data_IF_512600630804
#
_entry.id   IF_512600630804
#
_cell.length_a   1.000
_cell.length_b   1.000
_cell.length_c   1.000
_cell.angle_alpha   90.00
_cell.angle_beta   90.00
_cell.angle_gamma   90.00
#
_symmetry.space_group_name_H-M   'P 1'
#
loop_
_entity.id
_entity.type
_entity.pdbx_description
1 polymer ?
#
# COMPACT_ATOMS: atom_id res chain seq x y z
N UNK A 1 11.33 -14.94 3.84
CA UNK A 1 10.13 -13.67 4.11
C UNK A 1 10.62 -13.67 5.43
N UNK A 2 10.91 -12.14 5.57
CA UNK A 2 11.06 -11.39 7.38
C UNK A 2 10.79 -9.96 7.78
N UNK A 3 9.65 -10.24 7.08
CA UNK A 3 8.88 -8.78 7.12
C UNK A 3 7.29 -8.78 7.69
N UNK A 4 6.46 -9.74 7.36
CA UNK A 4 5.50 -9.79 7.00
C UNK A 4 4.54 -9.92 5.77
N UNK A 5 5.27 -9.12 4.99
CA UNK A 5 4.57 -8.41 3.56
C UNK A 5 4.58 -9.31 2.22
N UNK A 6 3.21 -9.81 2.11
CA UNK A 6 2.60 -10.44 1.11
C UNK A 6 2.89 -9.86 -0.35
N UNK A 7 3.24 -10.54 -0.95
CA UNK A 7 3.81 -9.77 -2.44
C UNK A 7 3.26 -10.28 -2.88
N UNK A 8 2.09 -9.82 -4.00
CA UNK A 8 1.54 -9.95 -5.05
C UNK A 8 2.15 -9.46 -6.31
N UNK A 9 2.29 -10.68 -7.68
CA UNK A 9 3.24 -10.55 -8.70
C UNK A 9 2.23 -10.38 -9.84
N UNK A 10 2.21 -9.77 -10.95
CA UNK A 10 1.38 -9.68 -12.11
C UNK A 10 2.49 -9.51 -13.06
N UNK A 11 2.52 -10.42 -13.77
CA UNK A 11 3.18 -10.53 -15.25
C UNK A 11 2.60 -10.13 -16.46
N UNK A 12 3.19 -8.25 -16.86
CA UNK A 12 2.37 -8.10 -18.17
C UNK A 12 3.64 -8.27 -19.33
N UNK A 13 2.52 -8.82 -20.61
CA UNK A 13 3.11 -8.80 -21.69
C UNK A 13 3.06 -10.27 -22.55
N UNK A 14 3.14 -10.32 -23.93
CA UNK A 14 2.99 -11.50 -24.52
C UNK A 14 4.46 -12.43 -23.79
N UNK A 15 3.89 -14.09 -24.14
CA UNK A 15 4.72 -15.04 -24.10
C UNK A 15 6.04 -15.12 -25.25
N UNK A 16 5.40 -14.15 -26.42
CA UNK A 16 6.48 -13.64 -27.91
C UNK A 16 7.36 -12.63 -27.58
N UNK A 17 7.09 -12.24 -26.70
CA UNK A 17 8.12 -10.80 -26.21
C UNK A 17 7.89 -9.78 -27.58
N UNK A 18 8.37 -8.44 -27.15
CA UNK A 18 8.09 -7.58 -27.72
C UNK A 18 9.59 -6.49 -27.73
N UNK A 19 9.71 -5.75 -28.98
CA UNK A 19 10.36 -4.67 -28.72
C UNK A 19 10.51 -3.46 -28.31
N UNK A 20 11.38 -2.89 -27.96
CA UNK A 20 11.19 -1.92 -26.92
C UNK A 20 11.57 -0.15 -27.98
N UNK A 21 9.96 0.12 -28.11
CA UNK A 21 10.33 1.22 -28.84
C UNK A 21 11.02 2.49 -28.11
N UNK A 22 11.98 2.91 -28.72
CA UNK A 22 12.82 4.31 -27.78
C UNK A 22 12.75 5.54 -28.62
N UNK A 23 11.25 6.69 -28.37
CA UNK A 23 11.20 8.17 -29.00
C UNK A 23 12.37 8.82 -28.81
N UNK A 24 12.31 9.59 -30.36
CA UNK A 24 13.88 9.89 -30.58
C UNK A 24 13.57 11.33 -31.75
N UNK A 25 14.09 12.28 -31.52
CA UNK A 25 13.62 13.45 -32.21
C UNK A 25 13.28 13.49 -33.83
N UNK A 26 13.90 12.52 -34.46
CA UNK A 26 13.05 11.99 -35.77
C UNK A 26 12.16 10.74 -35.89
N UNK A 27 11.64 10.43 -34.65
CA UNK A 27 10.45 8.83 -34.52
C UNK A 27 10.95 8.14 -33.96
N UNK A 28 10.18 7.09 -34.01
CA UNK A 28 10.04 6.15 -32.88
C UNK A 28 10.94 4.47 -33.57
N UNK A 29 12.21 4.58 -32.98
CA UNK A 29 12.89 3.46 -33.10
C UNK A 29 12.98 2.80 -31.84
N UNK A 30 13.29 1.47 -32.27
CA UNK A 30 13.74 0.34 -31.35
C UNK A 30 15.04 0.53 -30.86
N UNK A 31 14.74 0.29 -29.61
CA UNK A 31 16.28 -0.54 -29.31
C UNK A 31 17.08 -1.17 -29.56
N UNK A 32 18.39 -0.90 -29.67
CA UNK A 32 19.53 -2.14 -30.60
C UNK A 32 20.57 -2.52 -29.19
N UNK A 33 20.77 -3.14 -29.37
CA UNK A 33 22.14 -4.34 -28.59
C UNK A 33 23.39 -4.09 -29.47
N UNK A 34 24.42 -3.80 -28.60
CA UNK A 34 25.79 -3.84 -29.29
C UNK A 34 26.48 -4.04 -30.39
N UNK A 35 25.19 -5.30 -31.17
CA UNK A 35 25.78 -5.89 -32.21
C UNK A 35 24.89 -4.94 -33.07
N UNK A 36 23.96 -3.77 -33.10
CA UNK A 36 22.79 -3.34 -33.93
C UNK A 36 21.58 -4.18 -34.33
N UNK A 37 21.61 -4.90 -33.10
CA UNK A 37 20.20 -5.84 -33.30
C UNK A 37 19.35 -5.30 -32.31
N UNK A 38 17.89 -5.37 -32.54
CA UNK A 38 16.92 -5.38 -31.93
C UNK A 38 16.38 -5.85 -30.56
N UNK A 39 16.39 -5.24 -29.78
CA UNK A 39 16.54 -6.36 -28.55
C UNK A 39 14.49 -6.65 -28.20
N UNK A 40 14.64 -7.89 -28.14
CA UNK A 40 13.16 -8.39 -27.90
C UNK A 40 13.15 -8.61 -26.44
N UNK A 41 12.23 -8.14 -25.88
CA UNK A 41 11.52 -8.28 -23.90
C UNK A 41 11.06 -9.07 -24.15
N UNK A 42 10.89 -9.84 -23.09
CA UNK A 42 9.67 -11.15 -22.97
C UNK A 42 9.27 -11.26 -21.14
N UNK A 43 8.54 -11.46 -20.61
CA UNK A 43 8.21 -11.43 -18.91
C UNK A 43 8.66 -13.03 -19.06
N UNK A 44 9.43 -13.05 -17.87
CA UNK A 44 9.86 -14.68 -17.48
C UNK A 44 8.62 -15.00 -16.09
N UNK A 45 7.89 -15.51 -16.00
CA UNK A 45 6.97 -15.50 -15.08
C UNK A 45 6.86 -16.83 -14.04
N UNK A 46 8.77 -17.80 -14.13
CA UNK A 46 8.58 -18.10 -13.23
C UNK A 46 9.06 -17.73 -11.88
N UNK A 47 10.02 -16.70 -12.28
CA UNK A 47 10.69 -15.95 -10.81
C UNK A 47 9.79 -15.08 -10.47
N UNK A 48 8.54 -14.65 -10.95
CA UNK A 48 7.46 -13.81 -10.43
C UNK A 48 6.65 -14.52 -8.99
N UNK A 49 6.61 -15.85 -10.05
CA UNK A 49 6.09 -17.36 -8.80
C UNK A 49 6.34 -17.19 -7.62
N UNK A 50 7.92 -17.65 -8.09
CA UNK A 50 8.61 -18.37 -6.62
C UNK A 50 8.82 -17.07 -5.52
N UNK A 51 8.82 -15.58 -6.15
CA UNK A 51 9.05 -14.41 -5.43
C UNK A 51 7.19 -14.32 -4.46
N UNK A 52 6.13 -15.00 -5.27
CA UNK A 52 5.15 -14.62 -4.74
C UNK A 52 4.35 -15.54 -4.15
N UNK A 53 5.15 -17.15 -4.12
CA UNK A 53 5.13 -18.09 -3.38
C UNK A 53 5.67 -18.26 -2.02
N UNK A 54 6.73 -17.75 -2.28
CA UNK A 54 7.66 -17.31 -1.07
C UNK A 54 7.39 -16.17 0.16
N UNK A 55 6.47 -14.94 -0.55
CA UNK A 55 5.39 -14.66 0.68
C UNK A 55 3.99 -14.51 1.10
N UNK A 56 3.55 -16.03 0.15
CA UNK A 56 2.15 -16.34 0.60
C UNK A 56 1.20 -15.62 -0.36
N UNK A 57 1.86 -14.91 -1.00
CA UNK A 57 0.95 -13.82 -1.94
C UNK A 57 0.24 -14.67 -3.28
N UNK A 58 0.09 -14.08 -4.45
CA UNK A 58 -0.56 -14.50 -5.82
C UNK A 58 0.18 -13.84 -6.86
N UNK A 59 0.75 -15.33 -8.00
CA UNK A 59 0.89 -14.55 -9.26
C UNK A 59 -0.05 -14.60 -10.62
N UNK A 60 -0.36 -13.63 -11.12
CA UNK A 60 -1.49 -13.83 -12.07
C UNK A 60 -0.67 -13.33 -13.59
N UNK A 61 -0.71 -13.74 -14.62
CA UNK A 61 -0.36 -13.20 -16.16
C UNK A 61 -1.74 -13.04 -16.06
N UNK A 62 -1.31 -11.35 -16.28
CA UNK A 62 -2.29 -10.27 -17.01
C UNK A 62 -2.27 -10.43 -19.00
N UNK A 63 -3.37 -11.01 -19.45
CA UNK A 63 -2.88 -10.70 -21.20
C UNK A 63 -3.27 -9.36 -21.65
N UNK A 64 -2.21 -8.26 -21.43
CA UNK A 64 -2.46 -7.17 -21.69
C UNK A 64 -3.68 -6.23 -22.17
N UNK A 65 -4.92 -6.78 -21.41
CA UNK A 65 -5.99 -6.32 -21.10
C UNK A 65 -6.04 -5.12 -20.07
N UNK A 66 -6.02 -3.96 -20.13
CA UNK A 66 -6.31 -3.20 -18.96
C UNK A 66 -7.12 -3.41 -18.54
N UNK A 67 -8.20 -3.87 -18.20
CA UNK A 67 -9.01 -4.41 -17.62
C UNK A 67 -9.22 -5.45 -16.40
N UNK A 68 -7.89 -5.71 -16.79
CA UNK A 68 -8.03 -7.38 -15.82
C UNK A 68 -7.04 -6.79 -14.73
N UNK A 69 -5.57 -6.16 -14.86
CA UNK A 69 -5.56 -4.98 -14.00
C UNK A 69 -5.75 -3.94 -13.31
N UNK A 70 -7.34 -3.41 -13.47
CA UNK A 70 -7.62 -2.35 -13.10
C UNK A 70 -8.70 -3.49 -12.39
N UNK A 71 -9.09 -5.04 -12.29
CA UNK A 71 -9.83 -5.94 -11.39
C UNK A 71 -8.80 -5.91 -10.30
N UNK A 72 -7.95 -6.22 -10.40
CA UNK A 72 -7.14 -6.73 -9.55
C UNK A 72 -6.54 -5.41 -8.49
N UNK A 73 -6.63 -4.73 -9.22
CA UNK A 73 -5.81 -3.23 -8.35
C UNK A 73 -7.07 -2.69 -7.16
N UNK A 74 -8.10 -2.58 -8.07
CA UNK A 74 -9.32 -2.60 -7.50
C UNK A 74 -9.96 -3.51 -6.40
N UNK A 75 -10.38 -4.87 -6.72
CA UNK A 75 -10.74 -5.50 -5.40
C UNK A 75 -9.76 -5.86 -4.03
N UNK A 76 -8.25 -5.44 -4.94
CA UNK A 76 -7.73 -6.41 -3.43
C UNK A 76 -6.74 -5.61 -3.52
N UNK A 77 -6.32 -4.25 -4.22
CA UNK A 77 -5.07 -3.51 -3.46
C UNK A 77 -5.98 -2.42 -2.59
N UNK A 78 -6.66 -2.04 -3.44
CA UNK A 78 -7.32 -0.83 -2.55
C UNK A 78 -8.38 -0.70 -1.61
N UNK A 79 -9.00 -2.07 -1.11
CA UNK A 79 -9.64 -2.23 0.19
C UNK A 79 -8.24 -2.82 1.24
N UNK A 80 -7.27 -3.34 1.24
CA UNK A 80 -6.09 -2.89 2.17
C UNK A 80 -5.46 -1.93 2.08
N UNK A 81 -5.28 -0.68 1.25
CA UNK A 81 -4.88 0.50 1.20
C UNK A 81 -5.71 1.45 2.37
N UNK A 82 -6.84 1.26 1.88
CA UNK A 82 -8.68 1.59 2.83
C UNK A 82 -7.75 1.44 4.15
N UNK A 83 -7.54 -0.01 4.37
CA UNK A 83 -7.42 -0.62 6.02
C UNK A 83 -6.43 0.09 6.41
N UNK A 84 -5.04 -0.06 5.44
CA UNK A 84 -3.73 0.82 5.88
C UNK A 84 -4.25 2.34 6.87
N UNK A 85 -4.40 2.58 5.61
CA UNK A 85 -4.99 4.91 6.02
C UNK A 85 -6.07 4.78 6.97
N UNK A 86 -7.39 3.76 7.14
CA UNK A 86 -7.87 3.80 8.82
C UNK A 86 -7.21 3.56 9.76
N UNK A 87 -6.22 2.28 9.39
CA UNK A 87 -5.41 1.72 10.65
C UNK A 87 -4.91 2.70 11.63
N UNK A 88 -3.74 3.78 10.16
CA UNK A 88 -3.47 5.21 11.08
C UNK A 88 -3.72 6.29 11.54
N UNK A 89 -5.78 5.87 11.50
CA UNK A 89 -6.38 7.00 11.68
C UNK A 89 -6.55 6.89 12.95
N UNK A 90 -6.82 4.92 13.36
CA UNK A 90 -7.16 4.88 14.35
C UNK A 90 -5.59 4.01 15.48
N UNK A 91 -4.47 4.77 15.57
CA UNK A 91 -4.00 5.66 16.39
C UNK A 91 -4.50 6.23 17.10
N UNK A 92 -6.25 5.22 17.81
CA UNK A 92 -6.69 6.79 18.56
C UNK A 92 -5.75 6.44 20.19
N UNK A 93 -5.24 7.53 20.21
CA UNK A 93 -4.29 8.05 21.63
C UNK A 93 -6.21 7.87 22.09
N UNK A 94 -6.10 7.09 23.12
CA UNK A 94 -7.07 6.44 24.21
C UNK A 94 -6.91 7.43 24.94
N UNK A 95 -8.32 8.48 25.17
CA UNK A 95 -8.61 9.45 25.70
C UNK A 95 -8.38 9.85 27.10
N UNK A 96 -7.31 9.56 27.55
CA UNK A 96 -7.63 9.41 29.14
C UNK A 96 -7.56 10.69 30.01
N UNK A 97 -7.87 11.82 29.29
CA UNK A 97 -8.25 13.19 29.89
C UNK A 97 -8.95 13.26 31.09
N UNK A 98 -10.23 11.99 30.22
CA UNK A 98 -11.48 11.73 31.16
C UNK A 98 -11.40 12.07 32.73
N UNK A 99 -10.59 11.05 32.99
CA UNK A 99 -10.16 10.51 34.22
C UNK A 99 -9.57 11.82 35.20
N UNK A 100 -8.82 12.84 34.33
CA UNK A 100 -8.00 13.98 35.21
C UNK A 100 -8.54 14.96 35.01
N UNK A 101 -9.80 15.21 34.27
CA UNK A 101 -10.97 15.99 34.02
C UNK A 101 -12.16 15.66 35.39
N UNK A 102 -12.84 14.62 35.31
CA UNK A 102 -13.47 14.02 36.82
C UNK A 102 -12.85 14.51 37.99
N UNK A 103 -11.38 14.19 37.97
CA UNK A 103 -10.43 14.07 39.48
C UNK A 103 -10.37 15.78 39.91
N UNK A 104 -10.64 17.33 38.73
CA UNK A 104 -10.62 18.19 38.43
C UNK A 104 -11.78 18.90 39.44
N UNK A 105 -12.88 18.32 38.85
CA UNK A 105 -13.95 19.23 39.11
C UNK A 105 -14.59 18.31 40.10
N UNK A 106 -14.51 17.15 40.41
CA UNK A 106 -14.48 16.52 42.03
C UNK A 106 -13.85 17.61 43.20
N UNK A 107 -12.70 17.78 42.96
CA UNK A 107 -12.02 18.55 43.68
C UNK A 107 -12.10 20.11 43.99
N UNK A 108 -12.66 20.43 42.58
CA UNK A 108 -13.38 21.88 42.51
C UNK A 108 -14.51 21.66 43.84
N UNK A 109 -15.68 20.82 43.61
CA UNK A 109 -16.48 21.13 43.80
C UNK A 109 -16.29 20.41 45.46
N UNK A 110 -15.32 19.63 45.61
CA UNK A 110 -15.25 19.83 47.46
C UNK A 110 -14.60 21.64 47.83
N UNK A 111 -13.43 22.13 47.58
CA UNK A 111 -13.29 23.03 47.17
C UNK A 111 -14.89 23.69 47.66
N UNK A 112 -15.46 24.40 46.66
CA UNK A 112 -16.80 25.13 46.89
C UNK A 112 -17.26 24.82 48.10
N UNK A 113 -17.11 23.50 48.11
CA UNK A 113 -18.78 23.32 49.66
C UNK A 113 -17.56 23.05 50.86
N UNK A 114 -16.14 23.04 50.94
CA UNK A 114 -15.40 23.61 52.20
C UNK A 114 -15.31 25.05 52.20
N UNK A 115 -15.63 26.43 51.28
CA UNK A 115 -15.33 27.70 51.25
C UNK A 115 -16.91 28.29 52.17
N UNK A 116 -17.38 27.43 51.37
CA UNK A 116 -18.87 27.99 52.41
C UNK A 116 -18.98 27.55 53.67
N UNK A 117 -17.95 26.93 54.07
CA UNK A 117 -18.01 26.90 55.76
C UNK A 117 -16.97 27.40 56.28
N UNK A 118 -16.47 28.64 55.33
CA UNK A 118 -15.75 29.33 56.45
C UNK A 118 -16.19 30.57 56.63
N UNK A 119 -17.09 30.43 58.48
CA UNK A 119 -17.19 31.91 58.37
C UNK A 119 -15.99 33.10 58.51
N UNK A 120 -15.81 34.01 57.60
CA UNK A 120 -15.78 35.27 58.33
C UNK A 120 -15.89 35.64 59.29
#
# INVERSE_FOLDING_TARGET
ARRGLVVHALALGSSAGAKIPVATEDGEVFLKDATGRDIVTRPEPGDLMAIADATGGSFRQAQARRGELLEILDRRIRPLARRSLESERFEHRENRFQWFLCAALILWMLEFALTDRSPR
#
